data_IF_583041669513
#
_entry.id   IF_583041669513
#
_cell.length_a   1.000
_cell.length_b   1.000
_cell.length_c   1.000
_cell.angle_alpha   90.00
_cell.angle_beta   90.00
_cell.angle_gamma   90.00
#
_symmetry.space_group_name_H-M   'P 1'
#
loop_
_entity.id
_entity.type
_entity.pdbx_description
1 polymer ?
#
# COMPACT_ATOMS: atom_id res chain seq x y z
N UNK A 1 17.75 -0.85 -8.56
CA UNK A 1 16.25 -0.47 -9.45
C UNK A 1 15.61 0.15 -8.06
N UNK A 2 14.93 1.06 -8.28
CA UNK A 2 13.73 1.34 -7.26
C UNK A 2 12.81 1.03 -7.78
N UNK A 3 11.94 -0.04 -6.95
CA UNK A 3 10.59 -0.49 -7.30
C UNK A 3 9.99 0.76 -7.03
N UNK A 4 9.56 1.18 -8.18
CA UNK A 4 8.26 1.61 -8.43
C UNK A 4 7.04 0.53 -8.77
N UNK A 5 6.38 0.57 -7.44
CA UNK A 5 5.38 -0.72 -7.83
C UNK A 5 4.20 0.03 -8.21
N UNK A 6 3.94 1.17 -8.53
CA UNK A 6 3.54 2.02 -9.68
C UNK A 6 3.54 1.78 -11.10
N UNK A 7 2.42 1.01 -11.85
CA UNK A 7 2.38 1.23 -13.23
C UNK A 7 1.78 2.29 -13.63
N UNK A 8 2.57 2.60 -14.72
CA UNK A 8 2.01 3.62 -15.57
C UNK A 8 0.95 3.10 -16.30
N UNK A 9 -0.09 3.13 -16.90
CA UNK A 9 -1.01 2.61 -17.71
C UNK A 9 -2.04 3.62 -17.98
N UNK A 10 -2.73 3.49 -19.02
CA UNK A 10 -3.94 4.22 -19.76
C UNK A 10 -5.06 3.01 -19.49
N UNK A 11 -5.53 3.19 -18.26
CA UNK A 11 -6.44 2.31 -17.96
C UNK A 11 -7.94 2.95 -16.75
N UNK A 12 -9.45 2.24 -17.10
CA UNK A 12 -10.10 2.92 -16.37
C UNK A 12 -9.89 3.26 -14.68
N UNK A 13 -9.48 2.27 -14.21
CA UNK A 13 -8.99 1.90 -12.96
C UNK A 13 -7.60 2.72 -12.51
N UNK A 14 -6.96 3.68 -13.35
CA UNK A 14 -5.62 4.32 -13.05
C UNK A 14 -6.03 6.00 -13.67
N UNK A 15 -7.44 6.00 -14.44
CA UNK A 15 -7.75 7.52 -14.29
C UNK A 15 -8.98 8.04 -13.32
N UNK A 16 -9.43 6.86 -12.50
CA UNK A 16 -10.24 6.87 -11.46
C UNK A 16 -10.03 7.89 -10.36
N UNK A 17 -10.60 8.74 -9.22
CA UNK A 17 -10.17 9.95 -8.20
C UNK A 17 -9.72 8.73 -7.38
N UNK A 18 -8.16 9.03 -6.62
CA UNK A 18 -7.73 8.95 -5.52
C UNK A 18 -8.91 7.92 -4.71
N UNK A 19 -9.34 9.19 -4.27
CA UNK A 19 -10.32 9.11 -3.56
C UNK A 19 -11.39 7.98 -2.89
N UNK A 20 -11.83 7.66 -4.36
CA UNK A 20 -12.73 6.41 -4.60
C UNK A 20 -12.07 5.08 -4.45
N UNK A 21 -10.81 5.19 -4.95
CA UNK A 21 -9.70 4.09 -5.02
C UNK A 21 -9.52 3.43 -2.93
N UNK A 22 -9.20 4.92 -2.48
CA UNK A 22 -8.98 4.67 -1.04
C UNK A 22 -10.13 4.27 -0.36
N UNK A 23 -11.06 4.90 -0.62
CA UNK A 23 -12.62 4.11 0.25
C UNK A 23 -12.89 2.75 -0.63
N UNK A 24 -13.34 2.83 -1.38
CA UNK A 24 -13.09 1.47 -2.10
C UNK A 24 -12.10 0.30 -1.89
N UNK A 25 -11.32 0.98 -1.34
CA UNK A 25 -9.88 -0.51 -1.02
C UNK A 25 -10.36 -0.80 1.05
N UNK A 26 -10.81 0.47 1.41
CA UNK A 26 -11.14 0.56 2.84
C UNK A 26 -12.10 -0.40 2.92
N UNK A 27 -13.61 -0.05 2.22
CA UNK A 27 -14.92 -0.70 2.63
C UNK A 27 -14.55 -2.28 1.55
N UNK A 28 -13.96 -2.57 1.14
CA UNK A 28 -13.41 -4.01 0.74
C UNK A 28 -12.82 -4.75 1.54
N UNK A 29 -11.63 -4.40 2.37
CA UNK A 29 -10.81 -5.05 3.47
C UNK A 29 -11.68 -5.01 4.46
N UNK A 30 -12.79 -4.16 4.67
CA UNK A 30 -14.15 -4.19 6.24
C UNK A 30 -14.94 -5.30 5.85
N UNK A 31 -15.57 -5.53 4.46
CA UNK A 31 -16.34 -6.14 3.88
C UNK A 31 -15.75 -7.90 3.81
N UNK A 32 -14.41 -8.24 3.11
CA UNK A 32 -13.47 -9.39 3.25
C UNK A 32 -13.60 -9.77 4.86
N UNK A 33 -13.57 -8.83 5.65
CA UNK A 33 -12.99 -9.07 7.30
C UNK A 33 -14.54 -9.79 7.70
N UNK A 34 -15.88 -8.96 7.03
CA UNK A 34 -17.05 -9.91 7.78
C UNK A 34 -17.55 -11.03 7.24
N UNK A 35 -16.71 -11.72 6.38
CA UNK A 35 -17.10 -13.02 5.77
C UNK A 35 -16.06 -14.28 6.13
N UNK A 36 -16.77 -15.04 6.60
CA UNK A 36 -16.00 -16.61 7.09
C UNK A 36 -15.84 -17.92 5.86
N UNK A 37 -17.15 -17.63 4.93
CA UNK A 37 -16.84 -18.96 4.11
C UNK A 37 -15.95 -18.98 3.30
N UNK A 38 -14.62 -19.69 3.25
CA UNK A 38 -13.97 -20.07 2.29
C UNK A 38 -14.18 -19.82 0.50
N UNK A 39 -15.55 -20.64 0.50
CA UNK A 39 -15.99 -20.45 -1.07
C UNK A 39 -16.45 -19.26 -1.51
N UNK A 40 -16.52 -18.42 -0.41
CA UNK A 40 -17.30 -16.75 -0.76
C UNK A 40 -16.04 -16.44 -0.84
N UNK A 41 -15.28 -16.43 -0.19
CA UNK A 41 -13.75 -15.55 -0.26
C UNK A 41 -13.35 -15.98 -1.59
N UNK A 42 -13.00 -17.27 -1.84
CA UNK A 42 -12.38 -17.52 -3.30
C UNK A 42 -13.34 -17.05 -4.06
N UNK A 43 -14.58 -16.67 -4.32
CA UNK A 43 -15.30 -16.15 -5.47
C UNK A 43 -14.76 -14.41 -5.50
N UNK A 44 -14.85 -13.80 -4.54
CA UNK A 44 -14.50 -12.47 -4.14
C UNK A 44 -13.18 -12.61 -4.80
N UNK A 45 -12.01 -13.41 -4.56
CA UNK A 45 -10.60 -13.18 -4.94
C UNK A 45 -10.56 -13.19 -6.12
N UNK A 46 -11.40 -14.43 -6.93
CA UNK A 46 -10.87 -14.90 -8.58
C UNK A 46 -12.12 -13.23 -9.60
N UNK A 47 -12.95 -13.00 -8.58
CA UNK A 47 -13.60 -11.33 -8.71
C UNK A 47 -12.46 -10.22 -9.12
N UNK A 48 -12.51 -10.21 -7.78
CA UNK A 48 -10.95 -8.88 -7.81
C UNK A 48 -9.39 -9.01 -8.64
N UNK A 49 -9.46 -9.96 -9.11
CA UNK A 49 -8.67 -10.90 -10.25
C UNK A 49 -8.99 -10.18 -11.41
N UNK A 50 -10.55 -10.30 -11.80
CA UNK A 50 -10.43 -10.03 -13.03
C UNK A 50 -10.97 -8.60 -13.35
N UNK A 51 -11.50 -8.31 -12.24
CA UNK A 51 -11.63 -6.54 -11.92
C UNK A 51 -10.63 -5.88 -11.95
N UNK A 52 -9.68 -6.15 -11.38
CA UNK A 52 -8.30 -5.32 -11.63
C UNK A 52 -7.63 -5.77 -13.09
N UNK A 53 -7.86 -7.22 -13.70
CA UNK A 53 -7.77 -7.51 -15.21
C UNK A 53 -8.22 -6.46 -15.91
N UNK A 54 -9.58 -6.68 -16.11
CA UNK A 54 -10.37 -5.59 -16.82
C UNK A 54 -10.25 -4.39 -17.03
N UNK A 55 -10.47 -3.70 -15.69
CA UNK A 55 -10.93 -1.80 -15.65
C UNK A 55 -8.75 -1.59 -15.30
N UNK A 56 -8.43 -2.24 -14.40
CA UNK A 56 -7.10 -1.85 -14.22
C UNK A 56 -5.73 -2.88 -15.32
N UNK A 57 -6.65 -3.13 -16.54
CA UNK A 57 -5.46 -3.72 -17.21
C UNK A 57 -3.95 -3.81 -16.54
N UNK A 58 -3.98 -4.78 -15.87
CA UNK A 58 -2.68 -5.10 -14.86
C UNK A 58 -2.83 -6.62 -15.12
N UNK A 59 -1.43 -6.97 -16.01
CA UNK A 59 -1.25 -8.59 -16.25
C UNK A 59 -1.51 -9.64 -14.98
N UNK A 60 -1.98 -10.77 -15.23
CA UNK A 60 -1.57 -11.71 -14.25
C UNK A 60 -0.19 -12.13 -13.64
N UNK A 61 0.84 -11.84 -14.35
CA UNK A 61 2.14 -11.93 -14.05
C UNK A 61 2.72 -11.00 -13.09
N UNK A 62 2.20 -10.06 -13.17
CA UNK A 62 2.09 -8.88 -12.01
C UNK A 62 1.42 -8.91 -10.86
N UNK A 63 0.65 -9.23 -10.89
CA UNK A 63 -0.87 -9.32 -9.74
C UNK A 63 0.44 -10.80 -8.76
N UNK A 64 0.57 -11.73 -9.66
CA UNK A 64 1.61 -13.29 -8.95
C UNK A 64 2.86 -12.80 -8.39
N UNK A 65 3.97 -11.87 -9.20
CA UNK A 65 5.02 -11.23 -8.70
C UNK A 65 4.69 -10.77 -7.44
N UNK A 66 3.58 -9.92 -7.33
CA UNK A 66 3.22 -8.90 -6.17
C UNK A 66 3.09 -9.78 -4.99
N UNK A 67 2.09 -10.86 -5.33
CA UNK A 67 1.10 -11.75 -3.84
C UNK A 67 2.46 -12.84 -3.59
N UNK A 68 3.43 -13.03 -5.01
CA UNK A 68 4.38 -14.31 -4.25
C UNK A 68 5.07 -14.39 -3.37
N UNK A 69 5.59 -13.10 -2.35
CA UNK A 69 6.19 -12.66 -0.96
C UNK A 69 5.10 -13.15 0.33
N UNK A 70 3.77 -13.47 -0.33
CA UNK A 70 2.94 -13.91 1.08
C UNK A 70 2.84 -15.40 0.81
N UNK A 71 3.03 -16.29 -0.11
CA UNK A 71 2.68 -17.33 -0.31
C UNK A 71 2.81 -18.38 1.03
N UNK A 72 3.99 -18.39 1.25
CA UNK A 72 4.65 -18.84 2.17
C UNK A 72 4.39 -18.69 3.27
N UNK A 73 3.71 -17.41 3.88
CA UNK A 73 2.38 -17.15 5.03
C UNK A 73 1.56 -18.01 5.13
N UNK A 74 0.83 -18.13 3.95
CA UNK A 74 -0.63 -18.81 3.60
C UNK A 74 -0.47 -20.13 4.11
N UNK A 75 1.01 -20.87 3.14
CA UNK A 75 1.20 -22.43 3.48
C UNK A 75 1.65 -22.72 4.80
N UNK A 76 2.31 -21.71 5.86
CA UNK A 76 2.38 -21.71 7.31
C UNK A 76 0.79 -21.68 7.83
N UNK A 77 -0.09 -20.96 7.74
CA UNK A 77 -1.28 -21.26 8.05
C UNK A 77 -2.41 -22.22 7.77
N UNK A 78 -1.97 -23.13 6.06
CA UNK A 78 -2.96 -24.01 6.23
C UNK A 78 -2.51 -25.00 6.86
N UNK A 79 -0.96 -25.32 7.02
CA UNK A 79 -0.38 -26.55 8.01
C UNK A 79 -0.78 -26.44 9.24
N UNK A 80 -0.87 -24.83 9.75
CA UNK A 80 -0.71 -24.66 11.24
C UNK A 80 -2.54 -24.83 12.13
N UNK A 81 -3.42 -24.75 11.06
CA UNK A 81 -4.77 -24.95 11.37
C UNK A 81 -5.75 -26.24 11.84
N UNK A 82 -4.95 -27.31 10.88
CA UNK A 82 -5.61 -28.76 11.04
C UNK A 82 -4.58 -29.04 12.21
N UNK A 83 -3.90 -28.50 12.92
CA UNK A 83 -3.03 -28.95 14.21
C UNK A 83 -3.74 -28.46 15.34
N UNK A 84 -4.32 -26.97 15.53
CA UNK A 84 -5.04 -26.86 16.17
C UNK A 84 -6.66 -27.59 16.48
N UNK A 85 -7.25 -27.26 15.37
CA UNK A 85 -8.73 -27.42 15.11
C UNK A 85 -9.34 -29.06 14.78
N UNK A 86 -9.66 -29.69 15.87
CA UNK A 86 -10.06 -31.25 15.15
C UNK A 86 -11.03 -31.13 14.82
N UNK A 87 -12.18 -31.73 13.81
CA UNK A 87 -11.14 -32.52 12.94
C UNK A 87 -10.57 -31.62 12.13
N UNK A 88 -9.12 -32.46 11.50
CA UNK A 88 -8.25 -31.77 10.67
C UNK A 88 -8.80 -31.02 9.24
N UNK A 89 -9.85 -31.92 8.86
CA UNK A 89 -10.39 -31.10 7.80
C UNK A 89 -10.90 -30.16 8.09
N UNK A 90 -11.70 -29.79 8.92
CA UNK A 90 -12.39 -28.65 9.28
C UNK A 90 -11.60 -27.40 9.74
N UNK A 91 -9.81 -27.85 10.38
CA UNK A 91 -8.76 -27.23 10.39
C UNK A 91 -8.59 -26.53 9.53
N UNK A 92 -8.25 -27.24 7.89
CA UNK A 92 -7.62 -27.10 6.88
C UNK A 92 -8.74 -26.55 6.51
N UNK A 93 -10.09 -26.46 6.11
CA UNK A 93 -10.99 -25.72 5.61
C UNK A 93 -10.59 -24.23 5.90
N UNK A 94 -10.60 -24.02 7.12
CA UNK A 94 -10.56 -22.57 8.04
C UNK A 94 -8.88 -22.24 7.59
N UNK A 95 -8.17 -22.85 7.18
CA UNK A 95 -6.57 -22.17 7.21
C UNK A 95 -6.63 -21.83 5.61
N UNK A 96 -7.25 -22.51 4.45
CA UNK A 96 -7.45 -21.76 3.08
C UNK A 96 -7.83 -20.67 3.75
N UNK A 97 -9.54 -20.63 3.87
CA UNK A 97 -10.04 -19.66 4.38
C UNK A 97 -9.12 -17.94 4.48
N UNK A 98 -8.21 -18.69 5.44
CA UNK A 98 -7.64 -17.10 6.31
C UNK A 98 -6.28 -16.79 5.08
N UNK A 99 -5.94 -18.03 4.59
CA UNK A 99 -5.02 -17.87 3.50
C UNK A 99 -5.89 -17.13 1.87
N UNK A 100 -6.65 -17.38 1.85
CA UNK A 100 -7.39 -16.14 0.46
C UNK A 100 -7.86 -15.31 0.89
N UNK A 101 -8.32 -15.02 2.62
CA UNK A 101 -8.72 -13.53 2.82
C UNK A 101 -7.47 -12.92 2.71
N UNK A 102 -6.61 -12.94 3.44
CA UNK A 102 -4.48 -12.53 3.13
C UNK A 102 -4.31 -12.39 1.95
N UNK A 103 -4.84 -13.37 1.22
CA UNK A 103 -4.62 -12.70 -0.54
C UNK A 103 -5.11 -12.06 -1.45
N UNK A 104 -6.75 -12.01 -0.55
CA UNK A 104 -7.62 -10.95 -1.03
C UNK A 104 -7.59 -9.63 -0.79
N UNK A 105 -7.02 -9.49 0.65
CA UNK A 105 -6.85 -8.13 1.34
C UNK A 105 -5.18 -7.67 0.71
N UNK A 106 -4.78 -8.61 0.82
CA UNK A 106 -3.44 -7.97 -0.21
C UNK A 106 -3.46 -7.49 -1.39
N UNK A 107 -4.74 -7.96 -2.24
CA UNK A 107 -4.67 -7.96 -3.40
C UNK A 107 -5.46 -6.52 -3.73
N UNK A 108 -6.52 -6.42 -3.08
CA UNK A 108 -7.28 -4.66 -2.90
C UNK A 108 -5.59 -3.77 -2.62
N UNK A 109 -4.87 -4.14 -1.52
CA UNK A 109 -4.20 -2.81 -1.27
C UNK A 109 -3.23 -2.81 -2.54
N UNK A 110 -2.63 -4.00 -2.72
CA UNK A 110 -1.36 -3.77 -4.03
C UNK A 110 -2.06 -3.27 -5.18
N UNK A 111 -3.65 -3.43 -5.68
CA UNK A 111 -4.23 -3.13 -6.88
C UNK A 111 -4.50 -1.66 -6.27
N UNK A 112 -4.38 -0.82 -5.54
CA UNK A 112 -4.51 0.57 -4.89
C UNK A 112 -3.49 1.59 -5.47
N UNK A 113 -2.18 0.59 -4.69
CA UNK A 113 -0.78 0.91 -4.89
C UNK A 113 -0.13 1.07 -6.55
N UNK A 114 -0.76 0.25 -6.96
CA UNK A 114 -0.23 -0.14 -8.74
C UNK A 114 -0.98 0.78 -9.36
N UNK A 115 -2.54 0.93 -9.02
CA UNK A 115 -3.06 2.18 -9.79
C UNK A 115 -3.16 3.41 -9.65
N UNK A 116 -2.37 3.92 -8.53
CA UNK A 116 -2.46 5.12 -8.01
C UNK A 116 -1.19 5.64 -7.45
N UNK A 117 -0.16 7.05 -8.61
CA UNK A 117 1.20 7.69 -7.76
C UNK A 117 1.42 7.69 -6.32
N UNK A 118 1.65 7.69 -5.97
CA UNK A 118 2.35 8.18 -4.67
C UNK A 118 2.03 9.23 -4.33
N UNK A 119 2.26 10.61 -5.58
CA UNK A 119 1.85 11.87 -5.09
C UNK A 119 0.40 12.07 -4.97
N UNK A 120 -0.36 11.43 -5.91
CA UNK A 120 -1.85 11.15 -6.36
C UNK A 120 -2.86 11.11 -5.11
N UNK A 121 -2.18 9.84 -4.16
CA UNK A 121 -2.38 9.51 -3.11
C UNK A 121 -2.07 10.08 -1.87
N UNK A 122 -1.43 10.99 -1.48
CA UNK A 122 -1.45 12.34 -0.59
C UNK A 122 -2.31 13.05 -0.98
N UNK A 123 -2.29 13.88 -2.39
CA UNK A 123 -3.20 14.36 -2.76
C UNK A 123 -4.62 13.88 -2.27
N UNK A 124 -4.90 12.93 -2.61
CA UNK A 124 -6.45 12.17 -2.12
C UNK A 124 -6.62 11.88 -0.61
N UNK A 125 -5.75 11.64 0.35
CA UNK A 125 -5.56 12.17 1.57
C UNK A 125 -5.68 13.50 1.98
N UNK A 126 -4.84 14.58 1.44
CA UNK A 126 -5.24 15.92 1.14
C UNK A 126 -7.01 16.41 1.56
N UNK A 127 -7.56 15.91 0.64
CA UNK A 127 -8.84 16.39 -0.42
C UNK A 127 -9.31 15.51 0.63
N UNK A 128 -9.62 14.72 1.77
CA UNK A 128 -10.32 13.56 2.39
C UNK A 128 -10.35 14.39 3.92
N UNK A 129 -9.46 15.35 4.09
CA UNK A 129 -9.53 15.78 5.23
C UNK A 129 -7.92 16.46 6.29
N UNK A 130 -7.20 15.78 5.48
CA UNK A 130 -5.63 15.68 6.01
C UNK A 130 -5.24 17.62 5.89
N UNK A 131 -4.51 17.82 6.79
CA UNK A 131 -4.15 19.21 6.67
C UNK A 131 -2.63 19.08 5.74
N UNK A 132 -2.73 20.31 4.99
CA UNK A 132 -2.03 20.69 3.67
C UNK A 132 -0.80 20.22 4.00
N UNK A 133 -0.64 20.51 5.37
CA UNK A 133 1.32 21.11 6.28
C UNK A 133 1.08 19.53 6.40
N UNK A 134 0.97 18.56 6.23
CA UNK A 134 1.36 17.02 6.80
C UNK A 134 1.28 16.55 4.85
N UNK A 135 0.34 16.54 4.35
CA UNK A 135 0.25 16.01 3.09
C UNK A 135 1.73 16.46 1.96
N UNK A 136 2.18 17.87 2.77
CA UNK A 136 3.15 18.46 2.00
C UNK A 136 5.03 17.76 2.20
N UNK A 137 4.76 17.86 3.91
CA UNK A 137 5.84 16.98 4.52
C UNK A 137 6.09 15.76 4.05
N UNK A 138 4.74 14.75 3.83
CA UNK A 138 4.70 13.37 2.63
C UNK A 138 5.40 13.40 1.75
N UNK A 139 5.06 14.23 0.63
CA UNK A 139 5.20 14.36 -0.62
C UNK A 139 6.94 14.71 -0.42
N UNK A 140 6.80 15.37 0.18
CA UNK A 140 8.85 16.00 0.34
C UNK A 140 9.36 14.93 0.79
N UNK A 141 8.79 14.38 2.04
CA UNK A 141 9.58 13.19 2.44
C UNK A 141 9.67 11.77 1.08
N UNK A 142 8.34 11.35 -0.06
CA UNK A 142 8.76 10.31 -0.53
C UNK A 142 9.72 11.06 -1.82
N UNK A 143 9.25 12.12 -2.27
CA UNK A 143 10.39 13.08 -3.34
C UNK A 143 12.02 12.66 -3.20
N UNK A 144 12.43 12.99 -1.76
CA UNK A 144 13.62 12.79 -1.24
C UNK A 144 14.11 11.32 -0.69
N UNK A 145 13.55 10.13 -0.87
CA UNK A 145 13.49 8.78 -0.59
C UNK A 145 14.52 8.43 -1.85
N UNK A 146 14.49 8.75 -2.97
CA UNK A 146 15.39 8.42 -4.05
C UNK A 146 16.87 8.79 -4.06
N UNK A 147 16.92 10.22 -3.83
CA UNK A 147 17.72 11.32 -3.54
C UNK A 147 18.84 10.71 -1.98
N UNK A 148 18.10 10.33 -1.15
CA UNK A 148 18.76 9.69 -0.06
C UNK A 148 19.33 8.66 -0.11
N UNK A 149 18.99 7.75 -1.20
CA UNK A 149 19.48 6.25 -1.40
C UNK A 149 20.84 6.54 -2.09
N UNK A 150 20.63 7.56 -3.04
CA UNK A 150 21.65 7.69 -4.13
C UNK A 150 22.94 8.19 -3.20
N UNK A 151 22.33 9.60 -2.04
CA UNK A 151 23.34 9.98 -1.49
C UNK A 151 23.89 8.97 -0.47
N UNK A 152 23.03 7.71 0.04
CA UNK A 152 23.62 6.83 1.00
C UNK A 152 24.63 5.75 0.41
N UNK A 153 24.60 5.37 -1.06
CA UNK A 153 25.40 4.84 -2.15
C UNK A 153 26.88 5.66 -2.30
N UNK A 154 26.64 6.88 -2.06
CA UNK A 154 27.99 7.38 -2.70
C UNK A 154 28.78 8.06 -1.89
N UNK A 155 28.08 8.28 -0.26
CA UNK A 155 28.94 8.16 0.82
C UNK A 155 29.33 6.80 1.65
N UNK A 156 28.81 5.46 1.15
CA UNK A 156 29.02 4.29 1.36
C UNK A 156 30.82 3.91 0.47
N UNK A 157 30.51 4.17 -1.45
CA UNK A 157 31.30 4.41 -1.85
C UNK A 157 33.40 5.67 -1.12
N UNK A 158 32.59 6.01 -0.81
CA UNK A 158 33.35 7.10 -0.46
C UNK A 158 34.15 6.50 0.78
N UNK A 159 33.44 5.45 1.78
CA UNK A 159 34.57 5.38 3.16
C UNK A 159 34.63 3.88 2.88
N UNK A 160 34.19 3.29 1.88
CA UNK A 160 35.05 1.61 1.17
C UNK A 160 36.25 2.41 0.54
N UNK A 161 36.32 3.23 -0.12
CA UNK A 161 37.31 3.83 -0.85
C UNK A 161 38.46 4.46 0.14
N UNK A 162 38.22 4.68 1.92
CA UNK A 162 38.88 5.15 2.61
C UNK A 162 39.46 3.53 3.58
N UNK A 163 39.32 2.41 2.63
CA UNK A 163 39.36 1.19 3.78
C UNK A 163 38.51 0.48 4.79
N UNK A 164 37.36 1.40 4.60
CA UNK A 164 36.46 0.77 5.63
C UNK A 164 35.54 -0.70 5.06
N UNK A 165 35.92 -1.76 5.58
CA UNK A 165 35.10 -2.68 5.87
C UNK A 165 33.43 -2.85 5.75
N UNK A 166 32.79 -2.14 5.31
CA UNK A 166 31.55 -2.57 6.12
C UNK A 166 30.84 -3.61 6.09
N UNK A 167 31.76 -4.71 5.44
CA UNK A 167 30.40 -6.39 5.78
C UNK A 167 30.98 -7.31 6.26
N UNK A 168 32.38 -6.13 6.77
CA UNK A 168 32.95 -8.12 7.84
C UNK A 168 32.79 -7.68 9.02
N UNK A 169 33.19 -8.92 9.72
CA UNK A 169 32.71 -9.39 11.05
C UNK A 169 31.65 -10.03 11.73
N UNK A 170 31.23 -9.69 13.21
CA UNK A 170 30.19 -9.67 13.75
C UNK A 170 28.69 -8.72 13.56
N UNK A 171 27.73 -8.96 13.78
CA UNK A 171 26.74 -8.61 13.81
C UNK A 171 26.58 -7.03 14.34
N UNK A 172 27.40 -7.11 15.45
CA UNK A 172 27.94 -5.86 16.65
C UNK A 172 28.73 -4.54 15.69
N UNK A 173 29.67 -5.72 14.95
CA UNK A 173 31.30 -4.84 14.18
C UNK A 173 29.95 -4.42 12.68
N UNK A 174 29.41 -5.11 12.42
CA UNK A 174 28.59 -4.26 11.34
C UNK A 174 27.96 -3.11 11.51
N UNK A 175 27.34 -2.88 12.77
CA UNK A 175 26.32 -2.34 13.04
C UNK A 175 27.44 -0.63 13.70
N UNK A 176 28.52 -1.12 14.00
CA UNK A 176 29.28 0.19 13.92
C UNK A 176 30.23 0.22 13.15
N UNK A 177 30.34 -0.26 12.12
CA UNK A 177 30.98 0.37 10.85
C UNK A 177 30.29 0.89 10.17
N UNK A 178 29.03 0.72 10.37
CA UNK A 178 27.55 1.63 9.72
C UNK A 178 27.16 2.98 10.40
N UNK A 179 28.17 3.39 11.50
CA UNK A 179 27.83 4.74 12.20
C UNK A 179 28.80 6.01 11.27
N UNK A 180 30.07 5.72 10.87
CA UNK A 180 30.69 6.58 9.66
C UNK A 180 29.78 7.01 8.34
N UNK A 181 28.78 6.07 7.73
CA UNK A 181 28.29 6.01 6.74
C UNK A 181 26.79 7.37 7.07
N UNK A 182 26.29 6.76 8.33
CA UNK A 182 24.77 7.51 9.21
C UNK A 182 24.89 8.40 9.37
N UNK A 183 25.79 8.75 10.10
CA UNK A 183 26.68 10.90 10.96
C UNK A 183 26.71 11.78 9.48
N UNK A 184 27.20 11.10 8.14
CA UNK A 184 27.33 11.89 7.13
C UNK A 184 25.88 12.27 6.30
N UNK A 185 25.17 11.18 6.43
CA UNK A 185 23.73 11.21 5.92
C UNK A 185 23.14 11.83 6.68
N UNK A 186 23.10 11.75 7.93
CA UNK A 186 21.79 12.83 9.06
C UNK A 186 22.44 14.14 8.54
N UNK A 187 23.65 14.43 8.83
CA UNK A 187 24.07 15.68 8.37
C UNK A 187 23.56 16.04 6.96
N UNK A 188 24.52 15.44 5.99
CA UNK A 188 23.20 15.93 5.14
C UNK A 188 21.63 16.09 4.91
N UNK A 189 21.28 15.66 5.32
CA UNK A 189 19.89 15.49 5.43
C UNK A 189 19.28 16.81 6.26
N UNK A 190 19.71 16.66 7.25
CA UNK A 190 19.89 18.38 8.06
C UNK A 190 20.09 19.48 6.94
N UNK A 191 20.97 19.91 6.66
CA UNK A 191 21.66 20.27 5.48
C UNK A 191 20.29 20.94 4.53
N UNK A 192 19.92 19.56 3.78
CA UNK A 192 18.69 19.46 3.17
C UNK A 192 17.71 20.12 3.56
N UNK A 193 17.46 19.50 4.66
CA UNK A 193 15.93 20.46 5.44
C UNK A 193 16.25 21.92 5.54
N UNK A 194 17.44 22.16 5.98
CA UNK A 194 17.72 23.81 6.12
C UNK A 194 17.34 24.55 4.88
N UNK A 195 18.00 24.28 3.93
CA UNK A 195 18.10 24.99 2.34
C UNK A 195 17.03 24.83 2.22
N UNK A 196 16.06 23.40 1.82
CA UNK A 196 14.74 23.46 1.75
C UNK A 196 13.83 24.33 2.23
N UNK A 197 14.04 24.72 3.78
CA UNK A 197 13.05 25.53 4.37
C UNK A 197 13.09 27.45 4.09
N UNK A 198 14.70 27.75 3.71
CA UNK A 198 14.80 28.97 3.31
C UNK A 198 14.41 28.93 1.84
N UNK A 199 14.46 28.00 1.05
CA UNK A 199 13.79 28.09 0.07
C UNK A 199 11.90 28.01 -0.56
N UNK A 200 11.40 27.24 0.85
CA UNK A 200 10.15 27.51 0.95
C UNK A 200 9.91 28.98 1.72
N UNK A 201 10.09 29.70 2.58
CA UNK A 201 10.00 30.70 3.06
C UNK A 201 10.28 31.80 2.15
N UNK A 202 11.21 31.79 0.81
CA UNK A 202 11.67 32.74 0.28
C UNK A 202 10.57 32.20 -1.05
N UNK A 203 9.28 31.64 -1.32
CA UNK A 203 8.63 31.16 -2.23
C UNK A 203 7.49 31.93 -1.48
N UNK A 204 7.17 32.68 0.10
CA UNK A 204 6.25 33.01 0.60
C UNK A 204 5.26 31.67 1.35
N UNK A 205 6.66 30.69 1.15
CA UNK A 205 5.30 29.62 2.12
C UNK A 205 4.69 29.81 3.02
N UNK A 206 3.60 30.00 3.54
CA UNK A 206 2.94 30.19 4.62
C UNK A 206 2.10 31.75 5.16
N UNK A 207 2.43 32.32 3.81
CA UNK A 207 1.74 33.90 3.49
C UNK A 207 0.52 33.83 3.60
N UNK A 208 -0.05 32.64 2.95
CA UNK A 208 -2.01 32.49 2.75
C UNK A 208 -2.25 31.23 3.75
N UNK A 209 -3.42 31.27 3.93
CA UNK A 209 -4.04 30.67 4.57
C UNK A 209 -4.95 29.76 3.39
N UNK A 210 -5.06 30.55 2.30
CA UNK A 210 -5.75 29.83 1.41
C UNK A 210 -4.57 29.23 0.31
N UNK A 211 -4.76 28.16 0.10
CA UNK A 211 -3.47 27.24 -1.11
C UNK A 211 -4.52 27.33 -1.84
N UNK A 212 -3.63 27.25 -3.63
CA UNK A 212 -4.11 27.03 -4.22
C UNK A 212 -3.16 25.69 -5.20
N UNK A 213 -4.21 24.58 -5.72
CA UNK A 213 -3.46 23.65 -6.16
C UNK A 213 -3.31 23.64 -7.96
N UNK A 214 -1.79 23.69 -8.65
CA UNK A 214 -1.20 23.12 -9.81
C UNK A 214 -1.74 22.12 -10.33
N UNK A 215 -1.78 21.24 -9.49
CA UNK A 215 -2.27 19.74 -10.21
C UNK A 215 -3.69 19.40 -9.14
N UNK A 216 -4.48 19.57 -9.53
CA UNK A 216 -5.95 19.13 -8.94
C UNK A 216 -6.66 17.96 -8.87
N UNK A 217 -6.71 17.07 -8.14
CA UNK A 217 -7.84 16.00 -8.78
C UNK A 217 -9.45 17.09 -8.41
N UNK A 218 -9.87 16.33 -9.03
CA UNK A 218 -11.37 16.39 -9.40
C UNK A 218 -11.98 14.97 -9.56
N UNK A 219 -13.30 15.46 -8.90
CA UNK A 219 -14.03 13.86 -8.96
C UNK A 219 -15.06 14.42 -10.18
N UNK A 220 -15.07 13.25 -11.34
CA UNK A 220 -16.14 13.29 -12.80
C UNK A 220 -16.79 12.86 -12.14
N UNK A 221 -17.91 12.74 -12.73
CA UNK A 221 -19.23 11.98 -13.06
C UNK A 221 -18.69 10.45 -12.51
N UNK A 222 -18.37 10.28 -13.88
CA UNK A 222 -17.90 8.85 -13.44
C UNK A 222 -16.98 8.11 -11.99
N UNK A 223 -16.66 9.10 -11.22
CA UNK A 223 -16.43 8.69 -9.99
C UNK A 223 -17.21 8.76 -8.75
N UNK A 224 -18.33 9.72 -8.72
CA UNK A 224 -19.42 9.50 -8.23
C UNK A 224 -20.27 8.27 -8.00
N UNK A 225 -20.93 7.89 -9.92
CA UNK A 225 -21.13 6.64 -9.79
C UNK A 225 -20.28 5.48 -9.08
N UNK A 226 -19.41 5.38 -9.40
CA UNK A 226 -18.04 4.40 -8.59
C UNK A 226 -18.32 4.35 -6.95
N UNK A 227 -18.50 5.55 -6.94
CA UNK A 227 -18.75 5.39 -5.10
C UNK A 227 -19.62 5.19 -4.51
N UNK A 228 -20.93 5.45 -5.29
CA UNK A 228 -22.01 4.49 -5.21
C UNK A 228 -22.17 3.47 -5.27
N UNK A 229 -21.84 2.59 -6.34
CA UNK A 229 -21.72 1.35 -7.15
C UNK A 229 -20.75 0.80 -5.87
N UNK A 230 -19.61 1.18 -4.68
CA UNK A 230 -18.98 0.68 -3.89
C UNK A 230 -19.40 0.70 -2.64
N UNK A 231 -20.59 1.72 -2.15
CA UNK A 231 -21.39 1.87 -1.01
C UNK A 231 -22.01 1.42 -1.35
N UNK A 232 -23.06 0.73 -2.28
CA UNK A 232 -24.14 -0.03 -2.43
C UNK A 232 -23.74 -1.21 -2.47
N UNK A 233 -22.42 -1.51 -3.11
CA UNK A 233 -22.31 -3.34 -2.82
C UNK A 233 -21.80 -3.57 -1.05
N UNK A 234 -21.15 -2.41 -0.26
CA UNK A 234 -20.89 -2.80 1.02
C UNK A 234 -21.70 -3.06 1.52
N UNK A 235 -23.27 -2.37 1.70
CA UNK A 235 -24.21 -2.36 2.48
C UNK A 235 -24.81 -3.34 2.30
N UNK A 236 -24.97 -4.30 0.52
CA UNK A 236 -25.43 -5.44 -0.01
C UNK A 236 -24.54 -6.24 0.83
N UNK A 237 -23.16 -6.27 0.85
CA UNK A 237 -22.37 -7.34 1.92
C UNK A 237 -22.58 -7.09 2.99
N UNK A 238 -23.36 -6.00 4.07
CA UNK A 238 -23.60 -6.05 5.27
C UNK A 238 -25.21 -6.90 5.30
N UNK A 239 -26.27 -6.88 4.49
CA UNK A 239 -27.21 -7.12 4.30
C UNK A 239 -27.46 -8.55 3.84
N UNK A 240 -26.35 -9.28 3.31
CA UNK A 240 -26.22 -10.33 3.07
C UNK A 240 -25.84 -11.09 4.51
N UNK A 241 -24.82 -10.52 5.30
CA UNK A 241 -24.68 -11.24 6.47
C UNK A 241 -25.12 -11.04 7.47
N UNK A 242 -26.16 -9.88 7.75
CA UNK A 242 -26.94 -9.73 8.79
C UNK A 242 -28.34 -10.55 8.45
N UNK A 243 -28.79 -10.57 7.49
CA UNK A 243 -30.31 -10.98 6.89
C UNK A 243 -30.10 -12.27 6.62
N UNK A 244 -29.13 -12.59 5.55
CA UNK A 244 -29.02 -14.02 5.21
C UNK A 244 -28.24 -15.04 5.58
N UNK A 245 -27.50 -14.80 6.64
CA UNK A 245 -26.55 -15.40 7.46
C UNK A 245 -25.01 -15.83 6.53
N UNK A 246 -25.54 -15.71 5.29
CA UNK A 246 -24.47 -16.41 4.33
C UNK A 246 -22.75 -16.23 4.59
N UNK A 247 -22.09 -16.74 5.00
CA UNK A 247 -20.73 -16.81 5.09
C UNK A 247 -20.51 -17.61 6.47
N UNK A 248 -22.07 -17.51 7.50
CA UNK A 248 -21.72 -18.15 8.81
C UNK A 248 -20.75 -19.87 8.53
N UNK A 249 -19.81 -19.86 9.18
CA UNK A 249 -19.40 -21.28 9.41
C UNK A 249 -20.08 -21.28 10.87
N UNK A 250 -21.06 -21.95 11.31
CA UNK A 250 -21.50 -22.58 12.66
C UNK A 250 -20.00 -22.87 13.46
N UNK A 251 -19.15 -22.37 14.02
CA UNK A 251 -18.30 -22.96 14.75
C UNK A 251 -19.26 -23.39 16.57
N UNK A 252 -19.59 -24.48 16.35
CA UNK A 252 -20.96 -25.07 17.29
C UNK A 252 -22.35 -24.46 16.50
#
# INVERSE_FOLDING_TARGET
MMYTLYLERDSFLHSMDPRVKIIGSFLGVVALILFNSPYLLLAIFLGLILILNFLGKIQYREIFKALKPLIPIVLIAMVIWPFILKPWYFGLLIGVGYGIRLLSVALLTLGLIMTTSQKDLVLGFIKMGMPYEIGLTLTIALRYIPTLYMLTQTIMDAQKSRALELEKGNFLQRAKNTVPVLIPLIVASIKTAHELSIALESRAFGASKRRTFLHSIKMETKDYISLGVLISLFFVAIYARYYLRVGYIKLF
#
